data_IF_543495948916
#
_entry.id   IF_543495948916
#
_cell.length_a   1.000
_cell.length_b   1.000
_cell.length_c   1.000
_cell.angle_alpha   90.00
_cell.angle_beta   90.00
_cell.angle_gamma   90.00
#
_symmetry.space_group_name_H-M   'P 1'
#
loop_
_entity.id
_entity.type
_entity.pdbx_description
1 polymer ?
#
# COMPACT_ATOMS: atom_id res chain seq x y z
N UNK A 1 -4.19 21.43 6.21
CA UNK A 1 -4.78 20.58 6.67
C UNK A 1 -4.03 19.28 7.10
N UNK A 2 -3.99 19.05 8.69
CA UNK A 2 -3.43 18.02 8.91
C UNK A 2 -3.85 16.64 8.74
N UNK A 3 -3.27 15.56 7.91
CA UNK A 3 -3.76 14.60 7.79
C UNK A 3 -2.52 13.39 8.36
N UNK A 4 -3.48 12.18 8.85
CA UNK A 4 -2.33 11.12 9.50
C UNK A 4 -2.66 9.83 8.30
N UNK A 5 -1.51 9.59 7.51
CA UNK A 5 -1.71 8.49 7.43
C UNK A 5 -1.01 7.20 7.18
N UNK A 6 -1.76 5.92 7.23
CA UNK A 6 -1.38 4.76 7.90
C UNK A 6 -1.17 3.60 6.61
N UNK A 7 -0.06 3.12 6.82
CA UNK A 7 0.54 1.76 5.25
C UNK A 7 0.59 0.41 6.06
N UNK A 8 0.65 -0.21 5.76
CA UNK A 8 0.21 -1.53 7.18
C UNK A 8 -0.13 -2.94 6.18
N UNK A 9 -0.09 -2.79 4.76
CA UNK A 9 -0.66 -3.60 3.76
C UNK A 9 0.25 -5.00 3.78
N UNK A 10 2.05 -4.57 4.17
CA UNK A 10 2.97 -5.27 3.44
C UNK A 10 3.76 -5.61 5.17
N UNK A 11 4.83 -5.89 4.93
CA UNK A 11 6.04 -5.98 5.98
C UNK A 11 6.56 -4.46 6.63
N UNK A 12 6.47 -3.51 5.94
CA UNK A 12 6.63 -2.22 6.25
C UNK A 12 5.54 -1.89 7.35
N UNK A 13 5.30 -1.55 8.06
CA UNK A 13 4.84 -0.49 8.84
C UNK A 13 4.96 0.98 8.74
N UNK A 14 4.36 1.81 8.73
CA UNK A 14 4.31 3.28 7.99
C UNK A 14 3.56 3.98 8.55
N UNK A 15 3.84 5.32 9.14
CA UNK A 15 2.99 6.27 9.46
C UNK A 15 3.53 7.46 9.16
N UNK A 16 2.91 8.62 8.53
CA UNK A 16 3.33 9.86 8.13
C UNK A 16 2.49 11.13 8.36
N UNK A 17 2.05 12.18 8.87
CA UNK A 17 1.72 12.96 9.17
C UNK A 17 1.78 14.19 7.76
N UNK A 18 0.72 14.63 7.50
CA UNK A 18 0.94 15.88 6.39
C UNK A 18 0.36 17.04 6.91
N UNK A 19 0.75 18.51 6.37
CA UNK A 19 0.05 19.62 6.31
C UNK A 19 -0.47 19.95 4.52
N UNK A 20 -1.59 19.61 4.31
CA UNK A 20 -1.80 19.43 2.88
C UNK A 20 -0.82 18.02 2.18
N UNK A 21 -0.18 18.08 1.14
CA UNK A 21 0.49 17.61 0.11
C UNK A 21 1.80 17.92 1.11
N UNK A 22 1.97 18.58 1.93
CA UNK A 22 3.93 18.38 2.63
C UNK A 22 4.00 17.60 3.70
N UNK A 23 4.39 16.96 3.71
CA UNK A 23 4.96 15.57 4.72
C UNK A 23 5.74 16.82 5.93
N UNK A 24 5.16 16.35 7.02
CA UNK A 24 5.83 16.88 8.13
C UNK A 24 6.62 15.70 8.85
N UNK A 25 6.34 14.76 9.40
CA UNK A 25 6.95 13.09 9.43
C UNK A 25 6.84 12.21 9.35
N UNK A 26 7.38 11.18 9.58
CA UNK A 26 7.23 9.94 9.15
C UNK A 26 8.11 8.64 9.76
N UNK A 27 7.29 7.89 10.34
CA UNK A 27 7.66 6.94 10.94
C UNK A 27 7.61 5.70 10.49
N UNK A 28 8.44 4.62 9.93
CA UNK A 28 8.09 3.56 9.31
C UNK A 28 9.48 2.21 9.51
N UNK A 29 8.84 0.96 9.55
CA UNK A 29 9.95 0.02 9.96
C UNK A 29 9.46 -1.20 9.05
N UNK A 30 10.33 -1.73 8.62
CA UNK A 30 9.96 -3.03 7.39
C UNK A 30 10.61 -4.58 8.44
N UNK A 31 9.82 -5.02 8.65
CA UNK A 31 9.78 -6.49 9.86
C UNK A 31 9.45 -7.45 8.95
N UNK A 32 10.39 -8.54 9.18
CA UNK A 32 9.84 -10.23 8.68
C UNK A 32 8.92 -10.62 9.23
N UNK A 33 8.37 -10.07 10.74
CA UNK A 33 7.96 -10.57 11.91
C UNK A 33 6.51 -9.81 11.82
N UNK A 34 6.06 -8.97 11.12
CA UNK A 34 4.78 -7.84 10.69
C UNK A 34 4.33 -8.03 12.16
N UNK A 35 5.10 -7.07 12.76
CA UNK A 35 4.99 -6.22 13.89
C UNK A 35 3.66 -4.88 14.13
N UNK A 36 3.08 -4.70 12.59
CA UNK A 36 1.90 -4.19 12.57
C UNK A 36 1.32 -3.74 14.02
N UNK A 37 1.08 -4.82 14.54
CA UNK A 37 -0.33 -4.80 16.00
C UNK A 37 0.78 -4.27 16.93
N UNK A 38 1.80 -4.24 17.20
CA UNK A 38 2.94 -4.03 18.74
C UNK A 38 3.57 -2.13 18.15
N UNK A 39 3.57 -2.02 16.72
CA UNK A 39 4.40 -0.65 16.13
C UNK A 39 3.77 0.37 16.20
N UNK A 40 2.34 0.17 15.27
CA UNK A 40 1.13 1.08 14.63
C UNK A 40 1.14 2.37 15.24
N UNK A 41 0.88 2.11 16.91
CA UNK A 41 0.31 3.51 17.62
C UNK A 41 1.29 4.15 18.14
N UNK A 42 2.55 3.34 18.41
CA UNK A 42 3.95 3.69 19.12
C UNK A 42 4.45 4.80 17.65
N UNK A 43 4.08 4.69 16.41
CA UNK A 43 4.36 4.97 15.28
C UNK A 43 3.60 6.33 15.28
N UNK A 44 2.23 6.07 15.49
CA UNK A 44 1.03 7.83 15.40
C UNK A 44 2.07 8.48 16.24
N UNK A 45 2.47 7.60 17.64
CA UNK A 45 2.71 8.58 18.71
C UNK A 45 4.22 9.30 18.75
N UNK A 46 5.26 8.95 17.65
CA UNK A 46 6.19 9.24 17.48
C UNK A 46 6.19 9.79 15.89
N UNK A 47 5.45 9.98 14.99
CA UNK A 47 4.71 10.89 13.94
C UNK A 47 4.18 11.83 14.78
N UNK A 48 3.68 12.63 15.49
CA UNK A 48 2.66 13.49 15.72
C UNK A 48 3.77 14.48 16.91
N UNK A 49 4.99 13.19 17.62
CA UNK A 49 5.78 14.57 17.95
C UNK A 49 6.81 15.21 17.01
N UNK A 50 7.22 13.88 15.78
CA UNK A 50 7.97 14.61 14.80
C UNK A 50 7.48 15.39 14.68
N UNK A 51 6.11 16.17 14.01
CA UNK A 51 5.39 16.61 13.90
C UNK A 51 5.17 18.07 14.31
N UNK A 52 5.36 18.05 15.41
CA UNK A 52 5.44 18.73 16.25
C UNK A 52 3.74 19.38 16.97
N UNK A 53 3.09 18.19 16.50
CA UNK A 53 1.61 18.43 17.00
C UNK A 53 0.63 17.29 17.57
N UNK A 54 -0.36 17.53 18.05
CA UNK A 54 -0.83 16.66 19.11
C UNK A 54 -1.85 16.08 18.06
N UNK A 55 -2.60 14.17 18.83
CA UNK A 55 -3.69 13.82 17.99
C UNK A 55 -4.92 14.75 17.39
N UNK A 56 -5.15 15.52 18.42
CA UNK A 56 -6.47 16.51 18.31
C UNK A 56 -6.40 17.91 16.90
N UNK A 57 -5.09 17.94 16.39
CA UNK A 57 -4.70 18.75 15.31
C UNK A 57 -5.12 17.75 13.98
N UNK A 58 -5.27 16.83 13.99
CA UNK A 58 -5.63 15.67 12.87
C UNK A 58 -6.74 15.99 12.46
N UNK A 59 -6.84 16.20 11.00
CA UNK A 59 -8.08 16.50 10.58
C UNK A 59 -8.80 15.35 9.90
N UNK A 60 -7.80 14.22 9.16
CA UNK A 60 -8.52 13.34 8.22
C UNK A 60 -7.58 12.21 8.62
N UNK A 61 -7.80 11.04 8.43
CA UNK A 61 -7.09 9.86 8.13
C UNK A 61 -7.20 9.41 6.77
N UNK A 62 -6.14 9.22 6.04
CA UNK A 62 -5.59 8.31 4.91
C UNK A 62 -4.94 7.03 5.55
N UNK A 63 -5.77 5.71 4.64
CA UNK A 63 -5.31 4.48 4.62
C UNK A 63 -5.02 4.13 4.01
N UNK A 64 -3.87 3.17 3.60
CA UNK A 64 -3.21 2.01 2.79
C UNK A 64 -4.49 0.55 2.95
N UNK A 65 -5.56 1.03 1.89
CA UNK A 65 -6.42 0.19 1.62
C UNK A 65 -5.92 -1.35 1.42
N UNK A 66 -4.79 -1.73 0.66
CA UNK A 66 -4.63 -3.02 -0.05
C UNK A 66 -4.56 -2.98 -1.26
N UNK A 67 -4.16 -3.75 -1.96
CA UNK A 67 -4.04 -5.32 -1.57
C UNK A 67 -3.14 -5.62 -0.37
N UNK A 68 -2.59 -6.50 0.07
CA UNK A 68 -1.48 -7.01 0.69
C UNK A 68 -1.87 -7.78 2.25
N UNK A 69 -1.45 -7.95 3.06
CA UNK A 69 -1.33 -8.96 4.26
C UNK A 69 -2.36 -8.69 4.88
N UNK A 70 -3.12 -9.81 5.13
CA UNK A 70 -5.05 -10.15 5.83
C UNK A 70 -4.86 -9.28 7.33
N UNK A 71 -3.88 -9.49 7.95
CA UNK A 71 -3.68 -9.11 9.68
C UNK A 71 -3.59 -7.53 9.29
N UNK A 72 -2.51 -7.47 8.41
CA UNK A 72 -2.34 -6.21 8.55
C UNK A 72 -3.22 -5.15 8.16
N UNK A 73 -3.56 -5.33 7.09
CA UNK A 73 -5.09 -4.75 6.74
C UNK A 73 -6.25 -4.11 7.67
N UNK A 74 -6.49 -5.12 8.20
CA UNK A 74 -7.38 -5.44 9.13
C UNK A 74 -7.31 -4.57 10.79
N UNK A 75 -5.47 -4.58 11.21
CA UNK A 75 -4.79 -3.48 12.39
C UNK A 75 -4.92 -2.08 11.88
N UNK A 76 -4.61 -1.49 10.41
CA UNK A 76 -4.39 -0.74 9.99
C UNK A 76 -6.36 0.06 9.86
N UNK A 77 -7.04 -0.82 9.33
CA UNK A 77 -8.55 -0.51 9.37
C UNK A 77 -9.47 0.06 10.69
N UNK A 78 -8.92 -0.88 11.50
CA UNK A 78 -9.51 -1.26 12.94
C UNK A 78 -8.97 0.18 13.66
N UNK A 79 -7.18 0.26 13.60
CA UNK A 79 -6.82 1.71 14.11
C UNK A 79 -7.54 3.34 13.65
N UNK A 80 -7.32 3.17 11.64
CA UNK A 80 -8.15 4.39 11.07
C UNK A 80 -9.62 4.53 11.93
N UNK A 81 -10.64 3.52 11.88
CA UNK A 81 -11.83 4.27 12.24
C UNK A 81 -11.49 4.44 13.66
N UNK A 82 -11.11 3.54 14.33
CA UNK A 82 -10.99 4.03 15.73
C UNK A 82 -10.17 6.06 16.18
N UNK A 83 -9.30 6.20 15.24
CA UNK A 83 -9.19 7.63 15.53
C UNK A 83 -9.76 8.32 14.51
N UNK A 84 -10.80 7.99 13.57
CA UNK A 84 -11.45 8.90 13.18
C UNK A 84 -13.09 8.92 13.90
N UNK A 85 -13.39 7.80 14.68
CA UNK A 85 -14.47 7.54 15.45
C UNK A 85 -14.28 8.78 16.59
N UNK A 86 -13.41 8.68 17.39
CA UNK A 86 -12.87 9.39 18.36
C UNK A 86 -12.79 10.76 18.35
N UNK A 87 -12.43 11.04 17.38
CA UNK A 87 -11.27 12.35 17.07
C UNK A 87 -12.67 13.56 15.68
N UNK A 88 -14.12 12.31 15.64
CA UNK A 88 -14.93 12.83 14.65
C UNK A 88 -14.52 13.34 13.34
N UNK A 89 -13.38 12.93 12.45
CA UNK A 89 -12.89 13.34 11.35
C UNK A 89 -12.99 11.91 10.26
N UNK A 90 -12.93 12.34 8.83
CA UNK A 90 -13.42 11.98 8.05
C UNK A 90 -12.30 10.55 7.71
N UNK A 91 -12.57 9.59 6.97
CA UNK A 91 -11.88 8.53 6.28
C UNK A 91 -11.42 8.62 4.97
N UNK A 92 -10.30 8.60 4.40
CA UNK A 92 -10.40 8.31 2.96
C UNK A 92 -9.20 7.15 2.82
N UNK A 93 -9.36 6.60 1.38
CA UNK A 93 -8.42 5.29 2.06
C UNK A 93 -7.93 5.24 0.07
N UNK A 94 -6.93 4.83 -0.23
CA UNK A 94 -5.70 4.95 -1.11
C UNK A 94 -5.07 3.14 -1.79
N UNK A 95 -5.33 3.33 -2.39
CA UNK A 95 -4.89 1.59 -3.15
C UNK A 95 -3.20 1.52 -2.58
N UNK A 96 -2.99 0.31 -1.92
CA UNK A 96 -1.55 0.51 -1.63
C UNK A 96 0.05 0.18 -2.85
N UNK A 97 -0.75 -0.64 -3.63
CA UNK A 97 0.19 -0.32 -4.84
C UNK A 97 0.12 0.99 -5.66
N UNK A 98 -0.83 1.62 -5.55
CA UNK A 98 -0.76 3.24 -5.43
C UNK A 98 0.57 3.84 -5.25
N UNK A 99 0.45 3.42 -3.67
CA UNK A 99 1.51 4.08 -2.96
C UNK A 99 2.98 3.51 -2.95
N UNK A 100 3.14 2.35 -3.61
CA UNK A 100 4.72 1.29 -4.17
C UNK A 100 4.63 2.17 -5.62
N UNK A 101 3.70 2.32 -6.25
CA UNK A 101 4.45 3.13 -7.79
C UNK A 101 4.63 4.44 -7.84
N UNK A 102 4.10 5.31 -6.71
CA UNK A 102 4.04 6.56 -7.04
C UNK A 102 5.67 7.39 -6.60
N UNK A 103 6.64 6.65 -6.13
CA UNK A 103 7.85 7.06 -6.58
C UNK A 103 9.14 7.12 -7.50
N UNK A 104 8.00 6.57 -8.79
CA UNK A 104 8.83 5.86 -9.97
C UNK A 104 8.00 6.64 -11.17
N UNK A 105 6.83 7.41 -10.86
CA UNK A 105 6.26 8.15 -11.89
C UNK A 105 7.26 9.75 -11.91
N UNK A 106 7.97 9.43 -12.89
CA UNK A 106 9.26 10.26 -12.78
C UNK A 106 9.41 10.12 -14.85
N UNK A 107 9.04 9.57 -15.42
CA UNK A 107 9.26 9.83 -16.80
C UNK A 107 10.67 8.70 -17.29
N UNK A 108 11.07 8.24 -16.38
CA UNK A 108 12.29 7.03 -16.62
C UNK A 108 11.89 5.55 -17.35
N UNK A 109 10.68 5.71 -17.04
CA UNK A 109 9.65 3.83 -17.77
C UNK A 109 8.70 4.00 -18.70
N UNK A 110 8.17 3.33 -19.31
CA UNK A 110 7.03 3.51 -19.70
C UNK A 110 6.10 3.05 -19.29
N UNK A 111 5.52 2.29 -18.52
CA UNK A 111 5.08 1.39 -17.48
C UNK A 111 5.66 1.09 -16.09
N UNK A 112 5.20 1.08 -15.07
CA UNK A 112 5.62 1.05 -13.99
C UNK A 112 4.27 -0.04 -13.53
N UNK A 113 4.65 -1.02 -12.88
CA UNK A 113 3.99 -2.21 -12.45
C UNK A 113 4.33 -2.57 -11.20
N UNK A 114 3.75 -2.23 -9.92
CA UNK A 114 3.32 -2.52 -8.67
C UNK A 114 3.04 -3.60 -8.69
N UNK A 115 4.09 -4.72 -7.65
CA UNK A 115 3.73 -6.19 -7.51
C UNK A 115 3.96 -6.62 -5.90
N UNK A 116 3.07 -6.93 -5.58
CA UNK A 116 2.85 -7.69 -3.69
C UNK A 116 2.94 -9.06 -4.33
N UNK A 117 3.35 -9.80 -3.59
CA UNK A 117 3.53 -11.36 -3.03
C UNK A 117 2.21 -12.11 -2.78
N UNK A 118 1.53 -12.51 -3.85
CA UNK A 118 0.43 -13.15 -3.20
C UNK A 118 0.27 -14.44 -2.91
N UNK A 119 1.33 -14.92 -2.58
CA UNK A 119 2.01 -16.70 -2.28
C UNK A 119 1.99 -17.10 -3.90
N UNK A 120 3.13 -17.91 -4.00
CA UNK A 120 2.86 -19.06 -5.04
C UNK A 120 3.55 -18.39 -6.05
N UNK A 121 2.76 -18.83 -7.07
CA UNK A 121 3.17 -18.22 -8.36
C UNK A 121 2.09 -16.68 -8.75
N UNK A 122 2.22 -16.15 -7.60
CA UNK A 122 1.04 -15.05 -7.87
C UNK A 122 1.29 -13.96 -7.13
N UNK A 123 0.93 -12.65 -7.80
CA UNK A 123 1.04 -11.29 -7.26
C UNK A 123 -0.27 -10.73 -7.31
N UNK A 124 -0.26 -9.58 -6.57
CA UNK A 124 -1.02 -8.30 -6.60
C UNK A 124 -0.58 -7.61 -7.54
N UNK A 125 -1.37 -7.12 -8.42
CA UNK A 125 -0.57 -6.49 -9.46
C UNK A 125 -1.39 -4.81 -10.11
N UNK A 126 -0.75 -4.07 -11.25
CA UNK A 126 -1.87 -2.97 -11.29
C UNK A 126 -0.33 -2.28 -12.44
N UNK A 127 -1.26 -2.15 -13.61
CA UNK A 127 -0.15 -1.41 -14.63
C UNK A 127 -0.16 0.37 -14.35
N UNK A 128 0.33 1.11 -14.83
CA UNK A 128 0.61 2.61 -14.70
C UNK A 128 1.59 2.96 -15.97
N UNK A 129 0.93 4.13 -16.40
CA UNK A 129 1.90 4.62 -17.07
C UNK A 129 2.95 5.40 -16.95
N UNK A 130 3.68 6.13 -17.58
CA UNK A 130 4.87 7.46 -16.72
C UNK A 130 4.33 8.32 -16.29
N UNK A 131 2.87 8.50 -16.10
CA UNK A 131 2.22 9.61 -15.80
C UNK A 131 2.05 9.24 -14.52
N UNK A 132 1.49 7.90 -14.02
CA UNK A 132 1.22 7.35 -12.99
C UNK A 132 -0.81 7.23 -13.41
N UNK A 133 -1.21 7.91 -14.64
CA UNK A 133 -2.58 6.82 -14.97
C UNK A 133 -2.66 5.41 -14.91
N UNK A 134 -3.58 5.25 -14.53
CA UNK A 134 -3.73 3.64 -14.55
C UNK A 134 -4.18 3.14 -16.02
N UNK A 135 -3.67 2.13 -16.25
CA UNK A 135 -3.95 1.16 -17.61
C UNK A 135 -4.68 -0.37 -17.20
N UNK A 136 -4.02 -0.79 -16.25
CA UNK A 136 -5.17 -1.90 -15.61
C UNK A 136 -5.31 -1.76 -14.62
N UNK A 137 -6.84 -2.08 -14.00
CA UNK A 137 -7.46 -2.17 -13.18
C UNK A 137 -6.31 -3.22 -11.54
N UNK A 138 -6.27 -3.05 -10.46
CA UNK A 138 -5.81 -4.14 -9.45
C UNK A 138 -6.10 -5.47 -9.56
N UNK A 139 -5.16 -6.66 -9.91
CA UNK A 139 -5.80 -7.80 -10.05
C UNK A 139 -4.92 -8.70 -9.09
N UNK A 140 -5.16 -9.97 -9.02
CA UNK A 140 -4.58 -11.15 -8.44
C UNK A 140 -3.87 -11.90 -9.72
N UNK A 141 -2.65 -12.12 -10.11
CA UNK A 141 -2.67 -12.51 -11.20
C UNK A 141 -1.94 -13.55 -10.82
N UNK A 142 -1.98 -15.07 -11.82
CA UNK A 142 -1.18 -16.02 -12.04
C UNK A 142 -0.15 -16.06 -12.96
N UNK A 143 1.28 -15.71 -12.28
CA UNK A 143 2.02 -15.15 -13.67
C UNK A 143 2.56 -16.77 -14.37
N UNK A 144 2.88 -16.37 -15.53
CA UNK A 144 3.47 -17.46 -16.28
C UNK A 144 4.33 -16.76 -17.45
N UNK A 145 4.90 -17.40 -18.22
CA UNK A 145 6.10 -17.06 -18.94
C UNK A 145 5.49 -15.69 -20.33
N UNK A 146 4.06 -16.15 -20.43
CA UNK A 146 3.14 -14.96 -21.29
C UNK A 146 2.77 -13.81 -20.55
N UNK A 147 3.12 -13.62 -18.93
CA UNK A 147 2.54 -12.65 -18.48
C UNK A 147 2.74 -11.26 -18.67
N UNK A 148 2.06 -10.51 -19.29
CA UNK A 148 2.76 -8.79 -19.41
C UNK A 148 3.38 -8.57 -20.60
N UNK A 149 3.67 -9.95 -21.43
CA UNK A 149 4.11 -9.55 -23.21
C UNK A 149 3.34 -8.82 -23.80
N UNK A 150 2.37 -8.18 -23.94
CA UNK A 150 1.96 -6.88 -24.47
C UNK A 150 2.72 -5.67 -24.10
N UNK A 151 3.75 -5.53 -23.08
CA UNK A 151 5.04 -4.62 -22.88
C UNK A 151 6.02 -4.66 -23.26
N UNK A 152 6.34 -5.94 -23.75
CA UNK A 152 7.69 -6.59 -24.13
C UNK A 152 8.63 -5.64 -24.69
N UNK A 153 8.31 -4.85 -26.11
CA UNK A 153 8.72 -3.28 -26.49
C UNK A 153 8.95 -2.15 -25.74
N UNK A 154 8.33 -2.23 -24.44
CA UNK A 154 8.74 -1.11 -24.04
C UNK A 154 9.28 -1.33 -22.65
N UNK A 155 10.05 0.23 -21.86
CA UNK A 155 10.95 0.06 -21.04
C UNK A 155 9.94 0.07 -19.91
N UNK A 156 9.54 -1.16 -18.81
CA UNK A 156 9.43 -1.10 -17.98
C UNK A 156 9.64 -1.87 -16.55
N UNK A 157 9.21 -1.09 -15.66
CA UNK A 157 9.48 -1.35 -14.43
C UNK A 157 8.61 -2.34 -13.66
N UNK A 158 8.90 -3.64 -12.87
CA UNK A 158 8.01 -3.92 -12.10
C UNK A 158 9.14 -3.57 -10.61
N UNK A 159 8.39 -3.27 -9.49
CA UNK A 159 8.72 -3.10 -8.35
C UNK A 159 7.57 -3.49 -7.34
N UNK A 160 8.55 -4.00 -6.23
CA UNK A 160 7.74 -4.86 -4.94
C UNK A 160 8.47 -6.42 -4.82
N UNK A 161 7.64 -6.40 -3.63
CA UNK A 161 8.08 -7.95 -3.19
C UNK A 161 7.81 -9.18 -4.24
N UNK A 162 6.91 -9.12 -4.66
CA UNK A 162 6.80 -10.31 -5.92
C UNK A 162 7.73 -10.12 -7.49
N UNK A 163 8.56 -8.52 -7.54
CA UNK A 163 9.10 -8.32 -8.72
C UNK A 163 10.23 -9.76 -8.59
N UNK A 164 10.88 -10.10 -7.79
CA UNK A 164 11.87 -10.74 -7.93
C UNK A 164 11.70 -12.05 -8.53
N UNK A 165 10.33 -12.92 -8.35
CA UNK A 165 9.81 -14.20 -8.14
C UNK A 165 9.79 -13.87 -9.93
N UNK A 166 8.89 -12.98 -10.47
CA UNK A 166 8.41 -12.31 -11.64
C UNK A 166 9.57 -12.43 -12.56
N UNK A 167 10.70 -11.62 -12.18
CA UNK A 167 11.83 -11.85 -13.18
C UNK A 167 12.39 -13.19 -13.39
N UNK A 168 12.42 -14.93 -12.73
CA UNK A 168 12.60 -15.79 -12.90
C UNK A 168 11.96 -16.65 -14.45
N UNK A 169 10.55 -15.51 -14.21
CA UNK A 169 9.94 -16.38 -15.24
C UNK A 169 9.24 -15.65 -16.65
N UNK A 170 9.34 -14.00 -16.25
CA UNK A 170 9.22 -12.99 -17.14
C UNK A 170 10.33 -12.95 -18.06
N UNK A 171 10.79 -12.90 -19.71
CA UNK A 171 11.42 -12.71 -20.76
C UNK A 171 11.28 -11.65 -21.22
N UNK A 172 10.84 -10.63 -20.77
CA UNK A 172 10.73 -9.17 -21.25
C UNK A 172 12.48 -8.58 -21.26
N UNK A 173 13.08 -7.91 -22.98
CA UNK A 173 14.32 -7.55 -22.49
C UNK A 173 14.47 -5.87 -22.15
N UNK A 174 13.09 -5.03 -22.32
CA UNK A 174 13.75 -4.14 -21.54
C UNK A 174 13.50 -4.15 -20.24
N UNK A 175 12.71 -4.86 -19.42
CA UNK A 175 11.91 -4.67 -18.05
C UNK A 175 13.24 -5.02 -17.18
N UNK A 176 13.38 -3.46 -15.98
CA UNK A 176 13.56 -3.72 -14.66
C UNK A 176 12.97 -4.05 -13.79
N UNK A 177 13.94 -4.81 -12.94
CA UNK A 177 12.68 -5.72 -11.52
C UNK A 177 13.64 -4.87 -10.23
N UNK A 178 12.89 -4.12 -9.55
CA UNK A 178 13.34 -3.51 -8.07
C UNK A 178 12.55 -4.10 -6.78
N UNK A 179 12.88 -5.25 -6.17
CA UNK A 179 12.56 -6.30 -5.35
C UNK A 179 12.38 -5.16 -3.69
N UNK A 180 11.81 -5.83 -2.39
CA UNK A 180 12.10 -4.74 -1.27
C UNK A 180 11.72 -3.98 -1.18
N UNK A 181 11.06 -3.12 -2.14
CA UNK A 181 10.63 -2.05 -2.29
C UNK A 181 8.68 -2.30 -1.57
N UNK A 182 8.57 -1.83 -0.99
CA UNK A 182 7.22 -1.79 -0.27
C UNK A 182 6.56 -0.69 -0.19
N UNK A 183 5.03 -0.40 -0.33
CA UNK A 183 3.98 0.65 0.06
C UNK A 183 4.54 1.36 1.38
N UNK A 184 4.86 2.96 1.43
CA UNK A 184 5.14 3.49 2.36
C UNK A 184 3.90 4.62 2.51
N UNK A 185 3.60 5.11 3.89
CA UNK A 185 2.55 6.12 4.22
C UNK A 185 3.00 7.23 3.45
N UNK A 186 4.04 8.25 3.58
CA UNK A 186 4.67 8.65 2.68
C UNK A 186 4.31 9.17 1.01
N UNK A 187 4.32 8.01 0.50
CA UNK A 187 3.56 7.67 -0.75
C UNK A 187 2.29 8.18 -0.90
N UNK A 188 1.42 7.79 0.18
CA UNK A 188 -0.26 7.86 0.39
C UNK A 188 -0.38 9.58 0.25
N UNK A 189 0.59 10.96 0.60
CA UNK A 189 0.16 12.09 0.80
C UNK A 189 -0.21 12.36 -0.25
N UNK A 190 -0.19 12.65 -1.36
CA UNK A 190 -0.75 13.40 -2.48
C UNK A 190 -1.80 12.78 -2.64
N UNK A 191 -2.54 11.49 -2.73
CA UNK A 191 -3.30 10.85 -3.45
C UNK A 191 -4.98 11.09 -2.27
N UNK A 192 -3.76 11.21 -0.71
CA UNK A 192 -4.66 11.02 0.46
C UNK A 192 -5.46 13.02 0.20
N UNK A 193 -4.28 13.61 0.22
CA UNK A 193 -4.52 14.95 0.25
C UNK A 193 -5.85 15.70 -1.00
N UNK A 194 -5.28 14.84 -1.91
CA UNK A 194 -6.46 15.18 -2.95
C UNK A 194 -8.02 14.35 -2.64
N UNK A 195 -7.84 13.45 -2.46
CA UNK A 195 -8.71 12.23 -1.53
C UNK A 195 -9.88 13.47 -0.73
N UNK A 196 -9.33 14.24 0.18
CA UNK A 196 -10.06 15.05 1.21
C UNK A 196 -10.43 15.85 0.82
N UNK A 197 -9.83 16.63 -0.22
CA UNK A 197 -10.21 18.18 -0.78
C UNK A 197 -11.46 17.77 -1.79
N UNK A 198 -11.47 16.77 -2.62
CA UNK A 198 -12.59 16.13 -3.35
C UNK A 198 -13.50 15.31 -2.42
N UNK A 199 -13.40 15.17 -0.84
CA UNK A 199 -14.41 15.07 -0.43
C UNK A 199 -14.76 13.20 -0.26
N UNK A 200 -13.47 12.78 -0.87
CA UNK A 200 -13.77 11.39 -1.22
C UNK A 200 -14.31 10.52 0.08
N UNK A 201 -14.85 10.19 0.46
CA UNK A 201 -14.70 10.25 2.43
C UNK A 201 -15.58 8.72 2.42
N UNK A 202 -15.07 7.50 3.11
CA UNK A 202 -15.23 6.44 3.23
C UNK A 202 -16.38 6.41 4.14
N UNK A 203 -17.27 5.49 4.26
CA UNK A 203 -17.88 5.28 5.30
C UNK A 203 -17.42 4.65 6.63
N UNK A 204 -17.40 5.26 7.89
CA UNK A 204 -16.40 4.08 8.62
C UNK A 204 -17.20 3.00 9.13
N UNK A 205 -18.61 3.04 9.12
CA UNK A 205 -18.97 1.70 9.58
C UNK A 205 -18.96 0.78 9.13
N UNK A 206 -19.49 0.65 7.65
CA UNK A 206 -19.09 0.04 6.39
C UNK A 206 -17.64 -0.17 5.65
N UNK A 207 -16.73 0.66 5.58
CA UNK A 207 -15.52 0.48 5.21
C UNK A 207 -14.92 -0.86 5.90
N UNK A 208 -14.38 -1.36 4.78
CA UNK A 208 -13.92 -3.02 4.38
C UNK A 208 -12.45 -2.13 3.57
N UNK A 209 -11.24 -2.99 4.12
CA UNK A 209 -9.79 -3.09 3.41
C UNK A 209 -10.18 -3.96 2.03
N UNK A 210 -9.62 -3.49 1.43
CA UNK A 210 -9.77 -4.40 -0.21
C UNK A 210 -9.11 -5.66 -0.28
N UNK A 211 -9.67 -6.64 -0.25
CA UNK A 211 -9.56 -7.62 -0.11
C UNK A 211 -9.69 -8.23 -1.64
N UNK A 212 -8.55 -8.58 -2.39
CA UNK A 212 -8.77 -9.25 -3.90
C UNK A 212 -8.95 -11.14 -3.38
N UNK A 213 -8.82 -11.23 -2.23
CA UNK A 213 -9.00 -12.94 -2.05
C UNK A 213 -9.40 -13.31 -0.60
N UNK A 214 -10.45 -14.45 -0.56
CA UNK A 214 -10.83 -14.81 0.37
C UNK A 214 -9.85 -14.77 1.74
N UNK A 215 -10.04 -15.01 3.02
CA UNK A 215 -9.25 -15.86 3.73
C UNK A 215 -9.04 -16.94 3.88
N UNK A 216 -7.68 -17.82 3.18
CA UNK A 216 -7.38 -19.02 3.11
C UNK A 216 -6.46 -19.61 4.84
N UNK A 217 -7.55 -19.32 5.73
CA UNK A 217 -7.03 -20.10 6.73
C UNK A 217 -6.06 -21.57 6.95
N UNK A 218 -5.28 -21.31 7.30
CA UNK A 218 -4.21 -22.80 7.44
C UNK A 218 -4.81 -23.79 7.86
N UNK A 219 -4.74 -25.05 7.20
CA UNK A 219 -5.86 -26.55 6.88
C UNK A 219 -4.73 -26.92 8.00
N UNK A 220 -5.16 -27.27 9.01
CA UNK A 220 -4.50 -27.68 10.32
C UNK A 220 -4.04 -29.44 9.29
N UNK A 221 -3.11 -30.04 9.17
CA UNK A 221 -2.74 -31.27 8.84
C UNK A 221 -3.40 -31.68 9.91
N UNK A 222 -4.27 -33.02 9.52
CA UNK A 222 -4.88 -33.93 10.42
C UNK A 222 -3.64 -34.62 10.96
N UNK A 223 -3.78 -34.72 12.12
CA UNK A 223 -2.66 -35.59 12.67
C UNK A 223 -3.16 -36.98 12.07
N UNK A 224 -2.86 -37.56 11.70
CA UNK A 224 -2.90 -39.29 11.02
C UNK A 224 -2.60 -39.88 12.08
N UNK A 225 -3.90 -41.05 12.50
CA UNK A 225 -3.65 -42.02 13.83
C UNK A 225 -2.14 -42.88 13.02
#
# INVERSE_FOLDING_TARGET
MKILYLETSSKNCSVAISDDEKLLSLCEETSENYKQSESLHTFVEWALEGAEISLKDIEAVCLGKGPGSYTGLRIGAASAKGFCFGLNIPLVAVNSLDAMAEPFFNGEYDYIIPMMDARRMEVYTKVFNQKGEEISPTEAKILDENSFSEYQDYKVLFVGDGAKKSQEILQLLKAEYKDEIYPSAQHLVRKGAEAVKNKNFEDIAYFEPFYLKDFQGVKKKSAGN
#
